data_IF_160278127835
#
_entry.id   IF_160278127835
#
_cell.length_a   1.000
_cell.length_b   1.000
_cell.length_c   1.000
_cell.angle_alpha   90.00
_cell.angle_beta   90.00
_cell.angle_gamma   90.00
#
_symmetry.space_group_name_H-M   'P 1'
#
loop_
_entity.id
_entity.type
_entity.pdbx_description
1 polymer ?
#
# COMPACT_ATOMS: atom_id res chain seq x y z
N UNK A 1 -0.58 -11.87 -11.40
CA UNK A 1 0.83 -10.91 -11.97
C UNK A 1 1.87 -11.23 -10.75
N UNK A 2 3.11 -10.45 -11.55
CA UNK A 2 4.21 -10.60 -10.62
C UNK A 2 4.49 -10.18 -9.79
N UNK A 3 4.98 -10.78 -8.48
CA UNK A 3 5.08 -10.09 -7.16
C UNK A 3 5.79 -8.50 -6.84
N UNK A 4 6.36 -8.52 -8.48
CA UNK A 4 7.13 -7.35 -8.37
C UNK A 4 6.00 -6.36 -8.94
N UNK A 5 4.87 -6.00 -9.85
CA UNK A 5 4.16 -5.36 -10.12
C UNK A 5 3.22 -5.10 -9.13
N UNK A 6 3.14 -5.39 -8.02
CA UNK A 6 1.75 -5.53 -6.29
C UNK A 6 2.95 -4.76 -5.63
N UNK A 7 4.52 -4.88 -5.81
CA UNK A 7 5.33 -4.39 -4.58
C UNK A 7 5.65 -2.60 -5.55
N UNK A 8 5.87 -1.97 -6.42
CA UNK A 8 5.99 -1.36 -7.75
C UNK A 8 4.61 -0.15 -7.47
N UNK A 9 3.59 -1.07 -7.58
CA UNK A 9 1.87 -0.61 -7.29
C UNK A 9 2.06 0.16 -5.80
N UNK A 10 2.22 -0.87 -4.90
CA UNK A 10 2.64 -0.24 -3.76
C UNK A 10 3.39 0.81 -3.17
N UNK A 11 4.53 0.70 -3.17
CA UNK A 11 5.39 2.02 -3.45
C UNK A 11 4.97 3.26 -4.24
N UNK A 12 4.56 3.27 -5.45
CA UNK A 12 3.73 4.22 -6.09
C UNK A 12 3.05 5.43 -5.60
N UNK A 13 2.24 4.47 -4.78
CA UNK A 13 0.64 5.03 -4.21
C UNK A 13 1.32 5.31 -2.77
N UNK A 14 2.30 4.40 -2.10
CA UNK A 14 2.95 5.36 -1.01
C UNK A 14 3.48 6.43 -1.09
N UNK A 15 4.49 6.46 -2.26
CA UNK A 15 4.80 8.09 -2.58
C UNK A 15 3.83 9.19 -3.36
N UNK A 16 3.08 8.23 -3.49
CA UNK A 16 1.36 9.52 -4.32
C UNK A 16 1.18 10.35 -2.96
N UNK A 17 0.98 9.07 -1.98
CA UNK A 17 0.27 9.57 -0.34
C UNK A 17 1.01 10.59 0.15
N UNK A 18 2.84 10.54 0.09
CA UNK A 18 3.47 11.60 0.46
C UNK A 18 2.97 12.70 0.25
N UNK A 19 3.07 12.47 -1.11
CA UNK A 19 2.59 14.03 -1.70
C UNK A 19 1.11 14.74 -1.12
N UNK A 20 0.44 14.00 -0.91
CA UNK A 20 -0.81 14.42 -0.60
C UNK A 20 -1.14 14.76 1.23
N UNK A 21 -0.39 14.51 1.95
CA UNK A 21 -0.67 13.92 3.31
C UNK A 21 0.81 15.01 3.76
N UNK A 22 -0.02 15.67 4.90
CA UNK A 22 1.11 16.99 5.46
C UNK A 22 2.37 16.43 6.21
N UNK A 23 3.52 16.42 6.27
CA UNK A 23 4.35 16.35 6.36
C UNK A 23 4.71 16.11 7.73
N UNK A 24 3.67 16.45 8.67
CA UNK A 24 4.01 16.70 10.29
C UNK A 24 3.27 15.28 10.99
N UNK A 25 2.29 14.93 10.01
CA UNK A 25 1.72 13.52 10.40
C UNK A 25 1.76 12.46 9.42
N UNK A 26 3.08 12.76 9.00
CA UNK A 26 3.63 11.45 7.94
C UNK A 26 4.53 10.71 8.66
N UNK A 27 4.95 9.49 8.66
CA UNK A 27 6.15 8.81 8.51
C UNK A 27 7.60 9.17 7.72
N UNK A 28 7.47 10.15 6.86
CA UNK A 28 8.73 10.28 5.85
C UNK A 28 8.54 9.79 4.93
N UNK A 29 9.19 10.38 3.64
CA UNK A 29 9.37 9.53 2.64
C UNK A 29 9.34 7.94 2.39
N UNK A 30 10.59 7.38 2.83
CA UNK A 30 10.77 6.63 3.18
C UNK A 30 9.54 5.45 3.88
N UNK A 31 9.21 5.93 4.99
CA UNK A 31 7.98 5.35 5.76
C UNK A 31 6.74 4.99 5.17
N UNK A 32 6.43 6.17 4.02
CA UNK A 32 5.35 5.77 3.58
C UNK A 32 5.13 4.98 2.35
N UNK A 33 6.68 5.13 1.78
CA UNK A 33 6.91 3.71 0.48
C UNK A 33 6.78 2.58 1.11
N UNK A 34 7.26 2.46 1.94
CA UNK A 34 7.54 0.98 2.53
C UNK A 34 6.18 0.77 3.16
N UNK A 35 5.41 1.36 3.51
CA UNK A 35 4.27 1.25 4.39
C UNK A 35 3.15 1.06 3.20
N UNK A 36 2.98 1.79 2.31
CA UNK A 36 2.89 1.41 0.96
C UNK A 36 3.07 0.19 0.43
N UNK A 37 4.16 -0.14 0.14
CA UNK A 37 4.70 -1.28 -0.32
C UNK A 37 4.06 -2.31 0.01
N UNK A 38 3.95 -2.78 1.57
CA UNK A 38 3.78 -3.78 2.38
C UNK A 38 2.51 -3.48 2.39
N UNK A 39 1.72 -2.57 2.43
CA UNK A 39 0.26 -2.53 2.49
C UNK A 39 -0.30 -3.21 0.99
N UNK A 40 0.11 -2.77 0.09
CA UNK A 40 -0.10 -3.40 -1.66
C UNK A 40 0.06 -4.51 -1.70
N UNK A 41 1.68 -5.36 -1.28
CA UNK A 41 1.78 -6.58 -1.49
C UNK A 41 1.13 -7.54 -0.25
N UNK A 42 1.32 -7.44 0.93
CA UNK A 42 0.48 -8.00 1.86
C UNK A 42 -1.23 -7.88 1.28
N UNK A 43 -2.39 -7.16 0.70
CA UNK A 43 -3.54 -7.42 0.80
C UNK A 43 -3.82 -7.73 -0.60
N UNK A 44 -2.86 -8.20 -1.59
CA UNK A 44 -2.77 -8.49 -2.89
C UNK A 44 -2.25 -9.99 -2.69
N UNK A 45 -1.70 -10.19 -2.20
CA UNK A 45 -0.73 -11.74 -1.36
C UNK A 45 -2.51 -12.80 -0.72
N UNK A 46 -2.68 -11.98 -0.08
CA UNK A 46 -4.09 -12.74 1.28
C UNK A 46 -5.08 -12.93 -0.23
N UNK A 47 -5.39 -11.63 -1.26
CA UNK A 47 -6.33 -11.82 -1.91
C UNK A 47 -5.66 -13.23 -2.95
N UNK A 48 -4.46 -13.22 -3.17
CA UNK A 48 -4.28 -14.80 -4.00
C UNK A 48 -4.01 -16.06 -3.43
N UNK A 49 -3.88 -15.25 -1.85
CA UNK A 49 -4.09 -17.17 -1.38
C UNK A 49 -5.88 -17.25 -1.11
N UNK A 50 -6.98 -16.20 -0.73
CA UNK A 50 -8.71 -16.55 -1.03
C UNK A 50 -8.85 -16.80 -2.33
N UNK A 51 -7.71 -17.45 -3.49
CA UNK A 51 -7.96 -17.67 -4.55
C UNK A 51 -8.98 -16.54 -5.48
N UNK A 52 -8.59 -15.44 -5.40
CA UNK A 52 -9.46 -14.21 -5.70
C UNK A 52 -8.14 -13.53 -6.82
N UNK A 53 -7.20 -14.03 -6.78
CA UNK A 53 -6.15 -13.29 -7.98
C UNK A 53 -5.80 -14.94 -8.89
N UNK A 54 -5.51 -14.62 -10.57
CA UNK A 54 -5.01 -15.13 -11.32
C UNK A 54 -3.39 -15.19 -10.53
N UNK A 55 -2.75 -16.55 -10.07
CA UNK A 55 -1.55 -16.50 -10.43
C UNK A 55 -0.65 -16.55 -11.60
N UNK A 56 0.17 -15.32 -12.05
CA UNK A 56 0.73 -15.34 -13.39
C UNK A 56 0.40 -14.48 -14.36
N UNK A 57 -0.65 -14.22 -13.85
CA UNK A 57 -1.12 -13.35 -14.96
C UNK A 57 -1.67 -11.53 -15.02
N UNK A 58 -1.16 -11.04 -15.71
CA UNK A 58 -1.78 -9.41 -15.20
C UNK A 58 -3.24 -9.29 -15.04
N UNK A 59 -3.33 -8.73 -13.31
CA UNK A 59 -4.63 -9.09 -13.38
C UNK A 59 -5.30 -6.88 -12.66
N UNK A 60 -6.42 -6.80 -13.32
CA UNK A 60 -6.66 -5.09 -13.12
C UNK A 60 -7.06 -5.71 -11.27
N UNK A 61 -7.64 -6.40 -11.05
CA UNK A 61 -8.09 -6.51 -9.25
C UNK A 61 -6.93 -6.60 -8.56
N UNK A 62 -5.91 -7.13 -8.81
CA UNK A 62 -4.88 -7.28 -8.64
C UNK A 62 -4.02 -6.09 -8.09
N UNK A 63 -4.32 -4.99 -8.76
CA UNK A 63 -3.53 -3.55 -8.76
C UNK A 63 -4.80 -2.77 -7.91
N UNK A 64 -6.15 -3.01 -8.38
CA UNK A 64 -7.33 -2.30 -7.22
C UNK A 64 -6.87 -2.86 -6.01
N UNK A 65 -6.57 -4.22 -5.51
CA UNK A 65 -6.50 -4.23 -4.41
C UNK A 65 -4.29 -4.27 -3.45
N UNK A 66 -3.78 -4.35 -4.39
CA UNK A 66 -2.71 -3.23 -4.12
C UNK A 66 -2.80 -2.02 -3.91
N UNK A 67 -3.69 -1.02 -4.63
CA UNK A 67 -3.88 0.37 -4.25
C UNK A 67 -4.28 0.56 -2.69
N UNK A 68 -5.74 -0.23 -2.75
CA UNK A 68 -6.61 -0.21 -1.37
C UNK A 68 -6.18 -0.96 -0.37
N UNK A 69 -4.93 -1.63 -0.13
CA UNK A 69 -3.75 -2.15 0.66
C UNK A 69 -3.43 -0.92 1.28
N UNK A 70 -2.21 -0.11 0.31
CA UNK A 70 -1.40 0.44 0.04
C UNK A 70 -1.93 1.94 0.52
N UNK A 71 -3.09 2.20 0.45
CA UNK A 71 -3.90 3.41 0.55
C UNK A 71 -4.31 3.33 2.36
N UNK A 72 -5.12 1.86 2.59
CA UNK A 72 -5.23 1.67 3.65
C UNK A 72 -3.91 1.55 5.05
N UNK A 73 -3.02 0.79 4.57
CA UNK A 73 -1.62 0.67 5.63
C UNK A 73 -1.35 2.36 5.55
N UNK A 74 -1.10 3.37 5.03
CA UNK A 74 -0.72 4.77 5.04
C UNK A 74 -1.84 5.30 5.84
N UNK A 75 -2.91 5.32 5.53
CA UNK A 75 -4.08 5.97 6.40
C UNK A 75 -4.19 5.47 7.76
N UNK A 76 -4.05 4.34 8.24
CA UNK A 76 -4.00 3.95 9.49
C UNK A 76 -2.93 4.56 10.06
N UNK A 77 -1.20 4.29 9.40
CA UNK A 77 -0.31 4.93 10.00
C UNK A 77 -0.63 6.54 10.12
N UNK A 78 -1.26 7.34 9.41
CA UNK A 78 -1.68 8.40 9.99
C UNK A 78 -2.71 8.96 11.05
N UNK A 79 -3.50 7.92 11.30
CA UNK A 79 -4.62 8.16 12.39
C UNK A 79 -3.81 7.32 13.87
N UNK A 80 -3.15 6.73 13.52
CA UNK A 80 -1.94 6.19 14.63
C UNK A 80 -0.92 7.17 15.08
N UNK A 81 -0.76 8.10 13.79
CA UNK A 81 0.00 9.53 14.66
C UNK A 81 -0.19 10.62 15.19
N UNK A 82 -2.35 11.12 14.42
CA UNK A 82 -2.50 11.45 15.20
C UNK A 82 -3.47 10.93 16.56
N UNK A 83 -3.20 9.62 17.00
CA UNK A 83 -3.96 9.23 17.86
C UNK A 83 -2.39 9.33 19.30
N UNK A 84 -1.84 9.51 18.42
CA UNK A 84 -0.31 9.02 19.14
C UNK A 84 0.37 11.03 19.79
N UNK A 85 -0.83 11.91 19.56
CA UNK A 85 0.06 13.13 19.63
C UNK A 85 1.46 13.51 19.01
N UNK A 86 1.65 12.78 18.32
CA UNK A 86 3.01 12.87 17.50
C UNK A 86 3.24 13.36 16.67
#
# INVERSE_FOLDING_TARGET
>A
MDILSWFFTGILTGLMFNVVVPQRIMLGFLGSMGAGALGGTGLAFIASLAGLLPEGEFSQLGIALAFAGAMGLNMLSCIFRLSTGR
#
